data_IF_432376327292
#
_entry.id   IF_432376327292
#
_cell.length_a   1.000
_cell.length_b   1.000
_cell.length_c   1.000
_cell.angle_alpha   90.00
_cell.angle_beta   90.00
_cell.angle_gamma   90.00
#
_symmetry.space_group_name_H-M   'P 1'
#
loop_
_entity.id
_entity.type
_entity.pdbx_description
1 polymer ?
#
# COMPACT_ATOMS: atom_id res chain seq x y z
N UNK A 1 -8.11 -28.63 -37.29
CA UNK A 1 -8.32 -27.57 -36.54
C UNK A 1 -7.39 -26.48 -37.20
N UNK A 2 -7.90 -25.28 -37.52
CA UNK A 2 -6.90 -24.27 -38.77
C UNK A 2 -6.03 -23.30 -37.33
N UNK A 3 -4.96 -24.40 -37.27
CA UNK A 3 -3.75 -23.44 -36.32
C UNK A 3 -3.92 -21.95 -36.01
N UNK A 4 -3.97 -21.79 -37.46
CA UNK A 4 -3.56 -19.98 -37.59
C UNK A 4 -4.96 -19.56 -37.26
N UNK A 5 -6.35 -20.34 -36.88
CA UNK A 5 -7.25 -18.83 -36.04
C UNK A 5 -7.18 -19.85 -34.46
N UNK A 6 -6.80 -21.06 -33.94
CA UNK A 6 -7.18 -21.64 -32.39
C UNK A 6 -5.84 -20.82 -31.95
N UNK A 7 -4.88 -20.72 -32.09
CA UNK A 7 -3.15 -19.97 -31.68
C UNK A 7 -3.66 -18.41 -31.22
N UNK A 8 -4.61 -17.32 -32.60
CA UNK A 8 -4.73 -15.85 -31.89
C UNK A 8 -5.44 -16.11 -30.75
N UNK A 9 -7.10 -17.10 -31.12
CA UNK A 9 -7.79 -17.06 -30.04
C UNK A 9 -7.81 -17.35 -28.91
N UNK A 10 -6.87 -18.44 -28.38
CA UNK A 10 -5.97 -18.29 -27.15
C UNK A 10 -4.92 -17.57 -26.71
N UNK A 11 -4.48 -16.98 -27.46
CA UNK A 11 -3.71 -15.90 -27.08
C UNK A 11 -4.78 -14.45 -26.45
N UNK A 12 -5.62 -14.16 -27.16
CA UNK A 12 -6.72 -13.27 -27.10
C UNK A 12 -7.15 -13.67 -25.84
N UNK A 13 -7.78 -15.14 -25.31
CA UNK A 13 -8.18 -15.28 -24.22
C UNK A 13 -7.62 -15.15 -22.84
N UNK A 14 -6.32 -15.80 -23.34
CA UNK A 14 -5.60 -15.29 -22.29
C UNK A 14 -4.95 -14.03 -21.55
N UNK A 15 -5.18 -12.84 -22.74
CA UNK A 15 -4.89 -11.85 -22.43
C UNK A 15 -6.04 -11.13 -21.69
N UNK A 16 -7.08 -11.91 -21.97
CA UNK A 16 -8.84 -11.49 -21.52
C UNK A 16 -8.54 -11.98 -20.31
N UNK A 17 -8.19 -12.81 -19.72
CA UNK A 17 -7.92 -13.74 -18.63
C UNK A 17 -7.27 -12.70 -17.96
N UNK A 18 -5.83 -12.30 -17.98
CA UNK A 18 -5.09 -11.38 -17.13
C UNK A 18 -5.66 -10.05 -16.72
N UNK A 19 -6.36 -9.36 -17.92
CA UNK A 19 -7.02 -8.09 -17.94
C UNK A 19 -8.35 -8.15 -16.77
N UNK A 20 -8.90 -9.28 -16.69
CA UNK A 20 -9.71 -9.33 -15.86
C UNK A 20 -9.38 -9.47 -14.19
N UNK A 21 -8.03 -10.29 -14.45
CA UNK A 21 -7.44 -10.78 -12.95
C UNK A 21 -7.14 -9.31 -12.56
N UNK A 22 -6.75 -8.48 -13.14
CA UNK A 22 -6.06 -6.95 -12.89
C UNK A 22 -7.11 -6.38 -12.52
N UNK A 23 -8.40 -6.15 -12.65
CA UNK A 23 -9.57 -5.71 -11.94
C UNK A 23 -9.63 -5.99 -10.88
N UNK A 24 -9.31 -6.99 -10.13
CA UNK A 24 -9.29 -7.40 -9.00
C UNK A 24 -8.30 -5.94 -8.04
N UNK A 25 -8.96 -5.34 -6.96
CA UNK A 25 -8.23 -5.08 -6.41
C UNK A 25 -6.57 -5.05 -5.56
N UNK A 26 -5.35 -4.86 -5.75
CA UNK A 26 -4.49 -4.97 -5.47
C UNK A 26 -4.15 -4.56 -4.07
N UNK A 27 -4.52 -4.80 -3.05
CA UNK A 27 -3.69 -4.34 -1.63
C UNK A 27 -4.92 -4.82 -0.92
N UNK A 28 -4.63 -4.96 0.49
CA UNK A 28 -5.44 -5.60 1.78
C UNK A 28 -6.60 -4.22 1.72
N UNK A 29 -7.64 -4.52 2.12
CA UNK A 29 -8.95 -3.28 2.30
C UNK A 29 -9.28 -2.31 1.10
N UNK A 30 -8.55 -2.63 -0.20
CA UNK A 30 -8.68 -1.89 -1.43
C UNK A 30 -10.64 -2.83 -2.05
N UNK A 31 -11.47 -1.74 -2.49
CA UNK A 31 -12.91 -1.82 -2.49
C UNK A 31 -12.59 -2.70 -3.74
N UNK A 32 -13.41 -3.47 -3.61
CA UNK A 32 -13.66 -4.17 -5.12
C UNK A 32 -14.60 -3.68 -6.19
N UNK A 33 -14.11 -3.39 -7.61
CA UNK A 33 -15.04 -2.98 -8.69
C UNK A 33 -16.92 -3.33 -8.89
N UNK A 34 -17.38 -1.91 -8.56
CA UNK A 34 -18.67 -2.41 -8.97
C UNK A 34 -18.94 -3.34 -10.09
N UNK A 35 -20.21 -3.85 -9.94
CA UNK A 35 -21.37 -4.36 -8.97
C UNK A 35 -20.58 -5.45 -7.87
N UNK A 36 -19.62 -5.63 -7.79
CA UNK A 36 -19.12 -6.78 -7.00
C UNK A 36 -18.72 -5.90 -5.85
N UNK A 37 -18.64 -6.57 -4.50
CA UNK A 37 -18.27 -6.51 -3.30
C UNK A 37 -19.13 -5.52 -2.47
N UNK A 38 -18.46 -4.78 -0.82
CA UNK A 38 -19.14 -3.66 -0.41
C UNK A 38 -17.74 -2.93 0.10
N UNK A 39 -18.26 -1.87 0.60
CA UNK A 39 -16.87 -0.98 0.98
C UNK A 39 -16.24 -1.11 2.23
N UNK A 40 -15.08 -1.54 2.20
CA UNK A 40 -14.45 -2.03 3.10
C UNK A 40 -14.29 -1.05 4.28
N UNK A 41 -13.80 -1.57 5.64
CA UNK A 41 -14.70 -0.84 7.15
C UNK A 41 -12.81 -0.31 7.13
N UNK A 42 -11.76 -0.35 6.66
CA UNK A 42 -10.51 0.42 6.52
C UNK A 42 -10.93 1.31 5.48
N UNK A 43 -11.89 1.64 4.36
CA UNK A 43 -11.99 2.50 3.62
C UNK A 43 -12.58 3.79 4.25
N UNK A 44 -13.25 3.48 5.40
CA UNK A 44 -14.37 4.39 5.90
C UNK A 44 -13.58 5.83 6.29
N UNK A 45 -14.40 6.53 7.07
CA UNK A 45 -13.63 7.76 7.09
C UNK A 45 -13.39 8.10 8.74
N UNK A 46 -13.87 7.08 9.22
CA UNK A 46 -13.72 6.78 10.98
C UNK A 46 -12.27 6.02 10.85
N UNK A 47 -12.16 5.09 10.15
CA UNK A 47 -11.04 4.41 10.39
C UNK A 47 -9.58 4.77 9.31
N UNK A 48 -10.29 5.44 8.60
CA UNK A 48 -8.72 6.44 7.92
C UNK A 48 -8.85 7.62 8.92
N UNK A 49 -9.64 7.99 9.48
CA UNK A 49 -9.20 9.26 10.52
C UNK A 49 -8.36 8.61 11.83
N UNK A 50 -8.81 7.42 12.14
CA UNK A 50 -7.44 6.69 13.61
C UNK A 50 -6.34 6.00 12.75
N UNK A 51 -6.19 5.96 11.69
CA UNK A 51 -5.01 5.62 11.35
C UNK A 51 -3.67 6.75 10.92
N UNK A 52 -4.45 7.83 10.51
CA UNK A 52 -3.88 9.13 10.18
C UNK A 52 -3.08 9.59 11.46
N UNK A 53 -4.31 9.39 12.36
CA UNK A 53 -3.47 10.04 13.84
C UNK A 53 -2.43 8.90 14.30
N UNK A 54 -2.42 7.79 14.37
CA UNK A 54 -1.40 6.97 14.89
C UNK A 54 -0.17 7.10 14.09
N UNK A 55 -0.49 7.56 12.97
CA UNK A 55 1.08 7.34 12.43
C UNK A 55 1.22 9.00 12.44
N UNK A 56 0.50 10.10 13.31
CA UNK A 56 0.82 11.76 13.17
C UNK A 56 2.01 11.45 14.97
N UNK A 57 1.59 10.71 15.45
CA UNK A 57 2.16 10.00 16.79
C UNK A 57 3.66 9.53 16.68
N UNK A 58 2.59 8.34 15.56
CA UNK A 58 4.20 7.70 15.42
C UNK A 58 5.53 8.45 14.79
N UNK A 59 5.37 9.24 13.88
CA UNK A 59 6.50 10.61 13.41
C UNK A 59 6.77 11.56 14.18
N UNK A 60 5.55 11.85 15.22
CA UNK A 60 5.99 12.74 16.55
C UNK A 60 7.31 11.97 17.52
N UNK A 61 6.67 10.58 17.79
CA UNK A 61 7.56 9.94 18.79
C UNK A 61 9.13 9.23 18.21
N UNK A 62 9.23 9.12 16.57
CA UNK A 62 10.19 9.11 15.84
C UNK A 62 11.16 10.26 15.77
N UNK A 63 10.39 11.25 15.42
CA UNK A 63 11.58 12.74 15.35
C UNK A 63 11.82 12.85 16.82
N UNK A 64 11.00 12.85 18.16
CA UNK A 64 12.00 13.13 19.43
C UNK A 64 13.08 11.74 19.38
N UNK A 65 12.90 10.79 18.94
CA UNK A 65 13.79 9.75 19.12
C UNK A 65 14.81 10.02 18.52
N UNK A 66 15.21 10.40 16.75
CA UNK A 66 15.86 10.84 16.57
C UNK A 66 16.55 12.25 16.94
N UNK A 67 15.80 13.13 17.71
CA UNK A 67 16.25 14.25 18.21
C UNK A 67 17.08 14.21 19.26
N UNK A 68 16.73 13.31 20.55
CA UNK A 68 17.69 12.57 21.67
C UNK A 68 18.97 11.86 20.88
N UNK A 69 18.92 10.99 20.18
CA UNK A 69 19.93 10.32 19.51
C UNK A 69 21.26 11.59 18.63
N UNK A 70 20.67 12.24 18.12
CA UNK A 70 21.31 13.77 17.29
C UNK A 70 22.38 14.80 18.87
N UNK A 71 21.12 14.58 20.11
CA UNK A 71 21.78 15.00 21.22
C UNK A 71 22.87 14.38 21.64
N UNK A 72 22.62 13.15 22.13
CA UNK A 72 23.65 12.13 22.12
C UNK A 72 25.00 12.13 21.69
N UNK A 73 24.89 12.31 20.36
CA UNK A 73 25.85 12.28 19.68
C UNK A 73 27.01 13.92 19.88
N UNK A 74 26.34 14.65 19.71
CA UNK A 74 26.49 15.98 19.57
C UNK A 74 27.25 15.91 21.32
N UNK A 75 27.06 15.65 22.45
CA UNK A 75 27.28 15.12 23.31
C UNK A 75 28.43 14.55 23.40
N UNK A 76 29.02 13.13 23.16
CA UNK A 76 29.99 12.18 22.99
C UNK A 76 30.71 13.30 22.17
N UNK A 77 30.65 13.53 20.89
CA UNK A 77 31.95 14.54 19.71
C UNK A 77 32.52 15.54 20.49
N UNK A 78 31.17 16.36 22.00
CA UNK A 78 32.17 17.47 22.49
C UNK A 78 33.47 17.65 23.67
N UNK A 79 33.55 16.02 24.47
CA UNK A 79 34.22 15.91 25.53
C UNK A 79 35.55 15.89 25.41
N UNK A 80 36.04 17.14 25.02
CA UNK A 80 37.73 17.68 25.07
C UNK A 80 37.56 19.22 24.68
N UNK A 81 37.72 19.92 25.89
CA UNK A 81 38.31 21.43 26.16
C UNK A 81 38.21 21.39 27.30
#
# INVERSE_FOLDING_TARGET
MSDRLFFPLAAILALAMVALAAVWPQGLGARSPGPFGHTPVQQTAEAKAAMKRETEASEQRLKAAREAVADIQAQKLSPTQ
#
